data_IF_731577600941
#
_entry.id   IF_731577600941
#
_cell.length_a   1.000
_cell.length_b   1.000
_cell.length_c   1.000
_cell.angle_alpha   90.00
_cell.angle_beta   90.00
_cell.angle_gamma   90.00
#
_symmetry.space_group_name_H-M   'P 1'
#
loop_
_entity.id
_entity.type
_entity.pdbx_description
1 polymer ?
#
# COMPACT_ATOMS: atom_id res chain seq x y z
N UNK A 1 -13.05 3.78 -65.88
CA UNK A 1 -13.54 4.84 -65.00
C UNK A 1 -14.33 4.66 -63.68
N UNK A 2 -13.29 4.31 -62.81
CA UNK A 2 -14.01 3.52 -61.13
C UNK A 2 -13.06 4.80 -60.16
N UNK A 3 -13.66 5.70 -59.70
CA UNK A 3 -12.41 6.58 -58.25
C UNK A 3 -13.12 5.47 -57.32
N UNK A 4 -11.79 4.82 -56.80
CA UNK A 4 -12.57 4.58 -55.26
C UNK A 4 -11.94 5.20 -54.43
N UNK A 5 -13.22 5.98 -53.31
CA UNK A 5 -12.50 6.77 -52.29
C UNK A 5 -12.77 5.87 -51.12
N UNK A 6 -11.06 6.05 -50.70
CA UNK A 6 -11.05 5.59 -49.53
C UNK A 6 -11.45 6.45 -48.59
N UNK A 7 -12.19 6.28 -47.17
CA UNK A 7 -12.56 6.43 -46.17
C UNK A 7 -11.56 6.61 -45.33
N UNK A 8 -11.23 7.30 -44.96
CA UNK A 8 -9.69 7.04 -43.43
C UNK A 8 -10.89 7.23 -42.17
N UNK A 9 -11.45 5.97 -41.85
CA UNK A 9 -11.52 6.09 -40.22
C UNK A 9 -10.58 6.88 -39.66
N UNK A 10 -10.84 7.92 -38.79
CA UNK A 10 -10.47 8.08 -37.79
C UNK A 10 -10.74 7.46 -36.34
N UNK A 11 -9.64 6.71 -36.17
CA UNK A 11 -9.80 6.15 -34.54
C UNK A 11 -9.31 7.43 -33.78
N UNK A 12 -10.33 8.23 -32.98
CA UNK A 12 -9.61 9.22 -31.93
C UNK A 12 -9.43 8.15 -30.71
N UNK A 13 -8.11 7.91 -30.74
CA UNK A 13 -7.94 7.03 -29.02
C UNK A 13 -8.04 8.11 -27.84
N UNK A 14 -9.48 8.23 -27.80
CA UNK A 14 -9.21 9.05 -26.43
C UNK A 14 -8.23 8.55 -25.14
N UNK A 15 -7.09 9.04 -24.81
CA UNK A 15 -6.25 8.53 -23.70
C UNK A 15 -7.26 8.97 -22.43
N UNK A 16 -8.00 7.69 -21.97
CA UNK A 16 -8.70 8.54 -21.01
C UNK A 16 -7.34 8.44 -19.68
N UNK A 17 -7.20 9.60 -19.18
CA UNK A 17 -6.42 9.01 -17.65
C UNK A 17 -6.87 7.97 -16.73
N UNK A 18 -5.81 6.74 -17.42
CA UNK A 18 -6.09 5.48 -16.52
C UNK A 18 -5.72 5.46 -14.93
N UNK A 19 -6.82 5.92 -13.85
CA UNK A 19 -6.53 6.32 -12.68
C UNK A 19 -5.52 5.16 -12.29
N UNK A 20 -4.85 5.86 -11.21
CA UNK A 20 -3.50 4.66 -10.91
C UNK A 20 -4.52 3.69 -10.11
N UNK A 21 -4.35 2.17 -10.26
CA UNK A 21 -4.46 1.36 -9.69
C UNK A 21 -4.37 1.34 -8.28
N UNK A 22 -5.37 1.31 -7.35
CA UNK A 22 -4.71 1.05 -5.75
C UNK A 22 -3.71 -0.02 -5.50
N UNK A 23 -2.51 0.60 -4.48
CA UNK A 23 -1.31 -0.26 -4.05
C UNK A 23 -1.86 -0.76 -3.03
N UNK A 24 -1.73 -2.26 -3.23
CA UNK A 24 -2.08 -3.22 -2.11
C UNK A 24 -0.65 -3.88 -1.44
N UNK A 25 -0.50 -3.42 -0.18
CA UNK A 25 0.79 -3.92 0.29
C UNK A 25 0.39 -5.19 1.93
N UNK A 26 0.99 -5.98 2.12
CA UNK A 26 0.72 -7.21 2.92
C UNK A 26 2.03 -7.27 4.16
N UNK A 27 1.41 -7.51 5.08
CA UNK A 27 2.54 -7.65 5.77
C UNK A 27 1.78 -8.63 7.20
N UNK A 28 2.98 -9.03 8.58
CA UNK A 28 2.56 -9.21 9.65
C UNK A 28 2.97 -8.37 10.90
N UNK A 29 2.28 -8.13 12.03
CA UNK A 29 2.86 -8.18 13.27
C UNK A 29 3.26 -9.45 14.14
N UNK A 30 4.19 -9.26 14.87
CA UNK A 30 4.37 -10.62 15.91
C UNK A 30 5.52 -10.12 16.99
N UNK A 31 6.01 -10.66 18.17
CA UNK A 31 5.86 -10.34 19.00
C UNK A 31 7.66 -10.89 18.78
N UNK A 32 8.72 -9.92 19.16
CA UNK A 32 10.55 -9.98 19.25
C UNK A 32 10.79 -10.16 20.50
N UNK A 33 12.09 -10.83 20.41
CA UNK A 33 13.14 -11.21 21.65
C UNK A 33 14.50 -9.94 21.14
N UNK A 34 14.24 -8.78 21.96
CA UNK A 34 14.96 -7.38 20.69
C UNK A 34 16.44 -7.63 21.59
N UNK A 35 16.54 -7.71 22.79
CA UNK A 35 18.09 -8.04 23.69
C UNK A 35 18.25 -10.04 23.64
N UNK A 36 17.66 -10.52 23.06
CA UNK A 36 18.30 -11.97 22.17
C UNK A 36 18.38 -12.88 24.11
N UNK A 37 17.12 -12.21 24.71
CA UNK A 37 17.47 -13.15 26.27
C UNK A 37 16.57 -13.92 26.55
N UNK A 38 16.00 -14.35 25.29
CA UNK A 38 14.96 -15.79 24.85
C UNK A 38 13.36 -15.54 25.07
N UNK A 39 13.21 -14.40 25.70
CA UNK A 39 11.37 -13.52 25.88
C UNK A 39 11.50 -12.81 25.39
N UNK A 40 9.89 -12.76 24.67
CA UNK A 40 9.46 -12.00 23.44
C UNK A 40 8.70 -10.57 24.78
N UNK A 41 9.33 -9.90 24.51
CA UNK A 41 8.47 -8.46 25.01
C UNK A 41 8.29 -7.52 24.44
N UNK A 42 8.83 -7.54 22.86
CA UNK A 42 8.67 -6.00 22.70
C UNK A 42 7.41 -6.43 21.27
N UNK A 43 6.65 -5.90 20.85
CA UNK A 43 5.55 -6.21 19.51
C UNK A 43 6.45 -5.22 17.90
N UNK A 44 6.46 -5.92 16.97
CA UNK A 44 6.42 -5.25 15.86
C UNK A 44 5.92 -4.25 15.48
N UNK A 45 6.08 -3.15 15.13
CA UNK A 45 5.08 -1.62 14.45
C UNK A 45 5.85 -2.05 12.70
N UNK A 46 4.84 -2.13 11.80
CA UNK A 46 4.99 -2.54 10.01
C UNK A 46 5.47 -1.13 10.01
N UNK A 47 6.14 -0.96 8.79
CA UNK A 47 6.71 0.44 8.21
C UNK A 47 6.74 0.19 6.79
N UNK A 48 6.03 0.92 6.41
CA UNK A 48 5.60 1.02 4.73
C UNK A 48 6.07 2.72 4.33
N UNK A 49 7.05 2.43 3.45
CA UNK A 49 7.70 3.95 3.21
C UNK A 49 7.53 4.23 1.73
N UNK A 50 7.47 5.06 1.47
CA UNK A 50 6.26 5.80 0.47
C UNK A 50 6.55 6.81 -0.39
N UNK A 51 7.01 7.20 -1.55
CA UNK A 51 6.73 8.56 -2.69
C UNK A 51 5.63 9.21 -2.82
N UNK A 52 5.09 10.53 -2.50
CA UNK A 52 4.51 11.03 -3.51
C UNK A 52 4.58 12.54 -3.99
N UNK A 53 3.82 12.63 -5.43
CA UNK A 53 3.97 14.23 -5.70
C UNK A 53 2.96 15.45 -4.68
N UNK A 54 3.41 16.48 -4.60
CA UNK A 54 2.69 17.81 -4.05
C UNK A 54 1.15 17.30 -4.45
N UNK A 55 0.00 17.69 -3.87
CA UNK A 55 -1.16 17.68 -4.05
C UNK A 55 -1.56 16.29 -4.22
N UNK A 56 -0.91 15.21 -3.89
CA UNK A 56 -1.61 13.75 -4.06
C UNK A 56 -2.43 13.91 -2.93
N UNK A 57 -3.64 13.44 -2.68
CA UNK A 57 -4.57 12.40 -2.21
C UNK A 57 -4.14 11.31 -2.17
N UNK A 58 -4.55 10.92 -0.52
CA UNK A 58 -4.07 9.06 -0.78
C UNK A 58 -5.33 9.06 0.64
N UNK A 59 -5.68 7.90 0.04
CA UNK A 59 -6.93 7.30 1.14
C UNK A 59 -6.40 6.41 1.59
N UNK A 60 -5.90 6.13 2.31
CA UNK A 60 -5.30 4.75 3.36
C UNK A 60 -6.64 3.59 3.86
N UNK A 61 -6.05 2.52 3.69
CA UNK A 61 -7.52 1.79 4.39
C UNK A 61 -6.77 0.53 4.81
N UNK A 62 -6.48 0.16 5.77
CA UNK A 62 -6.00 -1.04 6.46
C UNK A 62 -7.33 -2.38 6.95
N UNK A 63 -7.20 -3.16 6.67
CA UNK A 63 -7.80 -4.89 6.88
C UNK A 63 -6.93 -5.50 7.58
N UNK A 64 -7.06 -5.51 8.90
CA UNK A 64 -6.15 -6.34 9.71
C UNK A 64 -7.51 -7.17 10.50
N UNK A 65 -8.35 -7.34 10.72
CA UNK A 65 -9.28 -7.96 11.09
C UNK A 65 -9.93 -9.41 10.11
N UNK A 66 -9.67 -10.40 10.37
CA UNK A 66 -10.24 -11.34 9.37
C UNK A 66 -11.57 -12.30 10.05
N UNK A 67 -12.47 -11.32 11.26
CA UNK A 67 -13.62 -11.29 11.68
C UNK A 67 -14.71 -12.17 11.21
N UNK A 68 -15.08 -12.09 9.62
CA UNK A 68 -15.71 -12.87 8.56
C UNK A 68 -15.68 -14.41 7.96
N UNK A 69 -13.80 -14.64 8.32
CA UNK A 69 -13.14 -16.05 7.78
C UNK A 69 -12.16 -15.92 6.34
N UNK A 70 -12.15 -14.88 6.26
CA UNK A 70 -11.03 -14.25 4.64
C UNK A 70 -10.02 -14.23 5.82
N UNK A 71 -8.68 -15.09 5.07
CA UNK A 71 -7.42 -15.25 5.11
C UNK A 71 -6.73 -14.71 4.19
N UNK A 72 -6.50 -13.39 4.63
CA UNK A 72 -5.53 -12.06 3.93
C UNK A 72 -4.52 -12.45 3.44
N UNK A 73 -3.54 -12.98 4.45
CA UNK A 73 -2.40 -13.53 3.67
C UNK A 73 -2.31 -14.74 3.05
N UNK A 74 -3.00 -15.73 3.27
CA UNK A 74 -3.14 -16.52 2.43
C UNK A 74 -2.74 -18.16 3.42
N UNK A 75 -1.97 -17.70 4.79
CA UNK A 75 -1.34 -18.58 5.59
C UNK A 75 -2.29 -19.68 6.37
N UNK A 76 -3.86 -19.74 6.12
CA UNK A 76 -4.77 -20.62 6.50
C UNK A 76 -5.14 -20.29 7.73
N UNK A 77 -5.07 -19.21 8.75
CA UNK A 77 -5.11 -18.36 9.86
C UNK A 77 -5.78 -17.58 10.09
N UNK A 78 -6.89 -17.05 11.06
CA UNK A 78 -7.47 -16.29 11.29
C UNK A 78 -6.84 -15.28 12.68
N UNK A 79 -6.91 -13.85 12.05
CA UNK A 79 -6.04 -13.43 13.14
C UNK A 79 -6.77 -12.03 13.05
N UNK A 80 -6.51 -11.23 13.74
CA UNK A 80 -7.41 -9.66 14.14
C UNK A 80 -6.51 -9.06 15.08
N UNK A 81 -6.77 -7.94 15.52
CA UNK A 81 -6.09 -6.99 16.28
C UNK A 81 -6.82 -5.38 15.85
N UNK A 82 -6.36 -4.78 17.43
CA UNK A 82 -7.03 -2.94 17.10
C UNK A 82 -5.82 -2.16 16.32
N UNK A 83 -6.41 -2.06 14.91
CA UNK A 83 -5.48 -1.10 14.46
C UNK A 83 -4.95 0.73 14.65
N UNK A 84 -3.88 0.99 14.89
CA UNK A 84 -3.34 2.06 15.37
C UNK A 84 -2.43 2.32 14.01
N UNK A 85 -2.54 3.51 13.31
CA UNK A 85 -2.02 3.94 12.17
C UNK A 85 -1.52 5.67 12.32
N UNK A 86 0.09 5.24 11.99
CA UNK A 86 0.69 6.85 12.20
C UNK A 86 1.67 6.90 11.14
N UNK A 87 1.18 8.24 10.29
CA UNK A 87 2.09 8.62 9.35
C UNK A 87 2.35 9.77 9.54
N UNK A 88 4.09 9.80 8.95
CA UNK A 88 5.26 10.34 9.62
C UNK A 88 5.75 11.02 8.34
N UNK A 89 6.53 12.27 8.42
CA UNK A 89 7.09 12.33 7.49
C UNK A 89 8.70 12.75 8.10
N UNK A 90 9.84 12.40 8.28
CA UNK A 90 11.26 11.89 8.68
C UNK A 90 10.97 11.57 10.51
N UNK A 91 11.00 12.35 11.58
CA UNK A 91 10.50 12.08 12.88
C UNK A 91 9.48 12.81 13.69
N UNK A 92 9.01 13.40 12.47
CA UNK A 92 7.24 14.77 12.79
C UNK A 92 6.35 13.50 12.05
N UNK A 93 5.52 13.33 12.99
CA UNK A 93 4.05 12.84 12.74
C UNK A 93 3.40 13.92 12.42
N UNK A 94 2.47 13.36 11.30
CA UNK A 94 1.62 13.88 10.45
C UNK A 94 -0.56 14.25 10.48
N UNK A 95 -0.32 12.62 11.19
CA UNK A 95 -1.44 11.84 11.20
C UNK A 95 -1.51 11.01 11.82
N UNK A 96 -2.30 10.22 13.10
CA UNK A 96 -2.61 9.57 13.66
C UNK A 96 -4.36 8.75 13.43
N UNK A 97 -4.47 7.62 13.39
CA UNK A 97 -5.75 7.09 13.71
C UNK A 97 -5.76 5.92 14.14
N UNK A 98 -6.72 5.39 15.22
CA UNK A 98 -7.12 4.28 15.58
C UNK A 98 -8.53 4.19 15.27
N UNK A 99 -8.90 3.44 15.23
CA UNK A 99 -10.32 2.66 14.89
C UNK A 99 -10.60 3.80 13.46
N UNK A 100 -11.87 2.97 12.57
CA UNK A 100 -12.82 3.34 11.57
C UNK A 100 -14.31 3.43 12.07
N UNK A 101 -14.74 4.60 11.99
CA UNK A 101 -16.16 4.41 12.33
C UNK A 101 -17.02 4.29 11.79
N UNK A 102 -16.74 3.83 10.98
CA UNK A 102 -17.75 2.84 9.49
C UNK A 102 -16.91 2.00 8.78
N UNK A 103 -17.85 0.71 8.59
CA UNK A 103 -17.44 -0.41 7.48
C UNK A 103 -17.54 0.10 6.46
N UNK A 104 -16.34 0.40 5.61
CA UNK A 104 -16.53 1.67 4.26
C UNK A 104 -16.31 0.32 2.91
N UNK A 105 -16.99 0.75 2.19
CA UNK A 105 -17.12 0.14 0.66
C UNK A 105 -15.75 0.19 0.16
N UNK A 106 -14.78 0.15 0.79
CA UNK A 106 -13.46 0.25 0.40
C UNK A 106 -12.28 -1.15 0.58
N UNK A 107 -13.27 -1.76 2.00
CA UNK A 107 -12.47 -3.15 2.35
C UNK A 107 -12.59 -3.63 3.50
N UNK A 108 -12.37 -2.32 4.93
CA UNK A 108 -12.53 -2.77 5.98
C UNK A 108 -13.82 -3.15 6.38
N UNK A 109 -13.33 -4.13 7.09
CA UNK A 109 -14.98 -4.93 7.36
C UNK A 109 -14.59 -5.05 9.16
N UNK A 110 -14.18 -4.25 10.28
CA UNK A 110 -14.44 -4.29 11.28
C UNK A 110 -14.13 -2.65 11.58
N UNK A 111 -14.53 -2.28 12.69
CA UNK A 111 -14.23 -0.76 13.37
C UNK A 111 -13.05 -0.54 13.69
N UNK A 112 -12.14 -1.64 13.59
CA UNK A 112 -10.69 -1.87 13.85
C UNK A 112 -9.60 -1.91 12.76
N UNK A 113 -10.14 -1.90 11.52
CA UNK A 113 -9.76 -1.65 10.74
C UNK A 113 -9.37 0.22 10.38
N UNK A 114 -8.29 0.42 10.53
CA UNK A 114 -8.23 2.09 10.42
C UNK A 114 -8.18 2.27 8.90
N UNK A 115 -8.90 3.40 8.62
CA UNK A 115 -8.70 4.02 7.36
C UNK A 115 -8.88 5.39 7.48
N UNK A 116 -8.12 6.60 6.47
CA UNK A 116 -8.24 7.72 7.03
C UNK A 116 -7.54 8.39 5.10
N UNK A 117 -8.36 9.74 4.38
CA UNK A 117 -7.95 10.47 3.51
C UNK A 117 -6.75 11.96 3.94
N UNK A 118 -5.54 11.57 3.34
CA UNK A 118 -4.33 12.55 3.51
C UNK A 118 -4.10 13.46 2.56
N UNK A 119 -4.36 14.59 2.46
CA UNK A 119 -3.58 15.38 1.26
C UNK A 119 -2.27 16.18 1.62
N UNK A 120 -1.10 15.49 0.69
CA UNK A 120 0.29 15.98 0.44
C UNK A 120 0.32 17.23 -0.18
N UNK A 121 0.43 18.61 0.93
CA UNK A 121 1.20 19.86 0.05
C UNK A 121 2.48 19.72 -0.21
N UNK A 122 3.53 18.76 -0.02
CA UNK A 122 4.47 18.65 -0.36
C UNK A 122 5.12 17.45 -1.16
N UNK A 123 5.66 17.27 -2.10
CA UNK A 123 6.53 16.06 -2.89
C UNK A 123 7.74 15.48 -2.00
N UNK A 124 7.47 14.23 -1.50
CA UNK A 124 8.54 13.95 -0.73
C UNK A 124 8.33 12.38 -0.08
N UNK A 125 9.25 11.70 0.55
CA UNK A 125 9.07 10.12 1.29
C UNK A 125 8.53 10.41 2.67
N UNK A 126 7.36 9.69 3.21
CA UNK A 126 6.70 9.47 4.14
C UNK A 126 6.77 7.94 4.23
N UNK A 127 6.53 7.82 5.49
CA UNK A 127 6.19 6.65 6.31
C UNK A 127 4.89 6.70 6.68
N UNK A 128 4.04 5.42 6.57
CA UNK A 128 2.89 4.66 7.27
C UNK A 128 3.15 3.81 8.03
N UNK A 129 3.03 4.03 9.69
CA UNK A 129 3.28 2.59 10.48
C UNK A 129 1.88 2.20 10.82
N UNK A 130 1.96 0.69 11.21
CA UNK A 130 0.88 0.20 11.49
C UNK A 130 1.27 -0.74 12.51
N UNK A 131 0.63 -0.99 13.49
CA UNK A 131 0.79 -1.75 14.70
C UNK A 131 -0.31 -2.03 15.19
N UNK A 132 -0.68 -2.87 16.41
CA UNK A 132 -1.66 -2.68 17.21
C UNK A 132 -1.88 -2.00 18.61
N UNK A 133 -3.14 -1.29 18.64
CA UNK A 133 -3.17 0.11 20.00
C UNK A 133 -1.80 1.02 19.28
N UNK A 134 -2.52 1.84 19.94
CA UNK A 134 -1.68 3.34 20.62
C UNK A 134 0.11 2.81 20.31
N UNK A 135 0.88 3.79 20.05
CA UNK A 135 2.70 3.92 20.46
C UNK A 135 3.32 4.70 19.75
N UNK A 136 4.06 5.20 20.67
CA UNK A 136 4.93 6.04 20.28
C UNK A 136 5.36 6.75 18.96
N UNK A 137 5.72 8.33 18.77
CA UNK A 137 6.75 8.15 17.11
C UNK A 137 8.00 7.85 17.37
N UNK A 138 8.39 7.38 18.73
CA UNK A 138 9.82 6.86 18.95
C UNK A 138 9.95 5.60 18.30
N UNK A 139 8.87 4.69 19.00
CA UNK A 139 8.68 3.21 18.52
C UNK A 139 8.31 2.87 16.75
N UNK A 140 7.56 3.93 16.65
CA UNK A 140 7.00 3.96 15.52
C UNK A 140 8.33 3.89 14.07
N UNK A 141 9.31 5.30 14.63
CA UNK A 141 10.51 5.04 14.02
C UNK A 141 11.46 3.60 14.28
N UNK A 142 11.09 3.22 15.33
CA UNK A 142 11.96 2.12 15.72
C UNK A 142 11.50 0.39 15.15
N UNK A 143 10.29 0.87 14.95
CA UNK A 143 9.61 0.02 14.43
C UNK A 143 9.31 -1.72 15.34
N UNK A 144 8.76 -1.25 16.21
CA UNK A 144 8.37 -1.85 17.97
C UNK A 144 8.50 -1.54 18.56
N UNK A 145 7.38 -1.67 19.74
CA UNK A 145 7.13 -1.33 20.84
C UNK A 145 7.98 -2.38 21.68
N UNK A 146 8.55 -1.46 23.02
CA UNK A 146 9.75 -1.89 23.92
C UNK A 146 9.02 -2.69 25.15
N UNK A 147 7.56 -2.50 25.56
CA UNK A 147 7.04 -3.46 26.66
C UNK A 147 5.35 -3.62 26.30
N UNK A 148 5.03 -4.37 25.47
CA UNK A 148 3.84 -4.17 24.59
C UNK A 148 3.69 -5.92 24.12
N UNK A 149 3.00 -6.57 23.97
CA UNK A 149 2.55 -7.79 22.98
C UNK A 149 1.62 -7.86 22.33
N UNK A 150 1.75 -8.73 21.18
CA UNK A 150 0.56 -8.69 20.25
C UNK A 150 -0.30 -9.64 20.98
N UNK A 151 -1.44 -9.63 20.05
CA UNK A 151 -3.18 -10.07 21.28
C UNK A 151 -4.03 -9.99 20.10
N UNK A 152 -3.96 -11.26 19.45
CA UNK A 152 -5.08 -11.93 18.74
C UNK A 152 -6.16 -11.86 19.48
N UNK A 153 -7.22 -11.35 18.93
CA UNK A 153 -8.80 -10.96 19.02
C UNK A 153 -9.64 -11.85 18.07
N UNK A 154 -9.49 -12.84 17.47
CA UNK A 154 -10.49 -13.54 15.94
C UNK A 154 -9.89 -14.53 16.30
N UNK A 155 -8.35 -15.49 16.87
CA UNK A 155 -7.88 -16.47 16.79
C UNK A 155 -6.80 -16.88 18.39
N UNK A 156 -6.72 -18.10 18.37
CA UNK A 156 -6.19 -18.72 19.99
C UNK A 156 -4.49 -18.38 20.16
N UNK A 157 -3.77 -17.43 18.90
CA UNK A 157 -2.61 -17.54 18.39
C UNK A 157 -2.03 -16.49 18.88
N UNK A 158 -1.62 -15.68 19.83
CA UNK A 158 -1.20 -14.55 19.91
C UNK A 158 0.34 -14.23 19.53
N UNK A 159 0.65 -14.97 19.22
CA UNK A 159 1.67 -14.74 18.32
C UNK A 159 2.04 -13.88 17.41
N UNK A 160 0.88 -13.73 16.48
CA UNK A 160 1.29 -13.41 15.20
C UNK A 160 -0.21 -12.56 14.51
N UNK A 161 -0.48 -11.64 13.68
CA UNK A 161 -1.56 -11.03 13.40
C UNK A 161 -1.15 -10.68 11.59
N UNK A 162 -2.00 -10.67 10.63
CA UNK A 162 -2.02 -10.87 9.68
C UNK A 162 -2.70 -9.63 9.32
N UNK A 163 -1.82 -8.18 8.26
CA UNK A 163 -2.81 -6.97 7.75
C UNK A 163 -2.40 -6.72 6.05
N UNK A 164 -3.45 -6.21 6.04
CA UNK A 164 -3.64 -5.73 4.54
C UNK A 164 -3.20 -3.76 4.69
N UNK A 165 -2.49 -3.27 3.64
CA UNK A 165 -2.81 -2.11 3.49
C UNK A 165 -3.34 -1.55 1.90
N UNK A 166 -4.34 -1.13 1.88
CA UNK A 166 -4.71 -0.14 0.68
C UNK A 166 -4.37 1.49 -0.01
N UNK A 167 -3.71 1.25 -0.49
CA UNK A 167 -3.44 2.82 -0.84
C UNK A 167 -4.13 3.13 -2.51
N UNK A 168 -5.10 4.05 -2.36
CA UNK A 168 -5.36 4.78 -3.09
C UNK A 168 -5.42 6.55 -3.44
N UNK A 169 -4.48 6.37 -4.40
CA UNK A 169 -3.93 7.57 -5.10
C UNK A 169 -4.93 8.47 -6.00
N UNK A 170 -4.74 9.69 -5.64
CA UNK A 170 -5.33 10.70 -6.74
C UNK A 170 -5.11 11.84 -6.99
N UNK A 171 -5.01 12.91 -8.15
CA UNK A 171 -4.01 14.07 -7.96
C UNK A 171 -2.57 13.89 -8.25
N UNK A 172 -2.07 12.92 -8.17
CA UNK A 172 -0.92 13.01 -8.32
C UNK A 172 -0.36 11.54 -8.45
N UNK A 173 0.88 11.05 -7.75
CA UNK A 173 1.94 9.78 -8.12
C UNK A 173 1.81 9.25 -6.60
N UNK A 174 1.89 7.67 -6.26
CA UNK A 174 2.36 7.48 -5.35
C UNK A 174 3.07 5.99 -5.54
N UNK A 175 4.03 5.86 -5.25
CA UNK A 175 5.25 5.00 -5.14
C UNK A 175 5.54 4.21 -3.91
N UNK A 176 5.41 3.14 -3.63
CA UNK A 176 6.00 2.26 -2.65
C UNK A 176 7.60 1.67 -2.89
N UNK A 177 8.03 2.26 -1.66
CA UNK A 177 9.74 2.39 -1.59
C UNK A 177 9.98 1.12 -1.02
N UNK A 178 9.29 1.05 -0.09
CA UNK A 178 9.82 -0.27 1.07
C UNK A 178 8.84 -0.93 1.97
N UNK A 179 9.00 -2.15 2.75
CA UNK A 179 8.11 -2.85 3.74
C UNK A 179 8.91 -2.99 4.71
N UNK A 180 8.88 -2.66 5.78
CA UNK A 180 9.73 -3.32 7.03
C UNK A 180 11.54 -3.52 6.42
N UNK A 181 11.56 -2.14 5.62
CA UNK A 181 13.09 -1.74 4.95
C UNK A 181 13.26 -3.10 3.91
N UNK A 182 12.51 -3.74 3.19
CA UNK A 182 12.55 -4.35 2.07
C UNK A 182 12.44 -3.70 1.13
N UNK A 183 13.06 -3.42 0.29
CA UNK A 183 12.74 -2.81 -1.25
C UNK A 183 11.30 -3.77 -2.12
N UNK A 184 10.61 -2.40 -2.56
CA UNK A 184 9.60 -3.60 -3.33
C UNK A 184 10.04 -2.86 -4.77
N UNK A 185 10.19 -4.20 -5.52
CA UNK A 185 10.66 -4.21 -6.60
C UNK A 185 9.28 -3.21 -7.48
N UNK A 186 9.98 -2.41 -8.57
CA UNK A 186 8.94 -1.66 -9.52
C UNK A 186 7.88 -2.88 -10.25
N UNK A 187 6.24 -1.74 -10.24
CA UNK A 187 5.72 -2.86 -10.72
C UNK A 187 5.78 -3.12 -12.10
N UNK A 188 5.80 -4.49 -12.65
CA UNK A 188 6.18 -4.28 -14.25
C UNK A 188 5.38 -4.15 -15.08
N UNK A 189 4.48 -3.14 -14.60
CA UNK A 189 3.78 -2.52 -16.30
C UNK A 189 4.91 -1.50 -16.54
N UNK A 190 5.89 -0.95 -15.34
CA UNK A 190 6.81 -0.19 -16.02
C UNK A 190 8.11 -0.72 -17.39
N UNK A 191 7.84 -1.85 -17.24
CA UNK A 191 8.26 -3.09 -17.82
C UNK A 191 7.79 -3.31 -19.16
N UNK A 192 6.36 -3.76 -19.26
CA UNK A 192 4.88 -3.65 -19.93
C UNK A 192 4.96 -2.84 -20.64
N UNK A 193 5.15 -1.24 -19.99
CA UNK A 193 5.35 0.02 -20.43
C UNK A 193 6.20 0.73 -21.76
N UNK A 194 7.78 -0.11 -20.98
CA UNK A 194 8.97 0.45 -22.23
C UNK A 194 9.11 -0.92 -23.14
N UNK A 195 8.28 -2.24 -23.18
CA UNK A 195 8.43 -3.19 -24.28
C UNK A 195 7.35 -2.92 -25.35
N UNK A 196 6.27 -2.48 -24.54
CA UNK A 196 5.46 -1.87 -25.73
C UNK A 196 6.04 -0.85 -26.63
N UNK A 197 6.41 0.43 -25.84
CA UNK A 197 7.37 1.38 -26.64
C UNK A 197 8.45 0.85 -27.51
N UNK A 198 9.15 0.49 -27.05
CA UNK A 198 10.08 -0.44 -28.20
C UNK A 198 9.58 -1.31 -29.14
N UNK A 199 8.16 -1.73 -29.15
CA UNK A 199 7.46 -2.78 -30.22
C UNK A 199 6.98 -1.95 -31.06
N UNK A 200 6.79 -0.52 -30.68
CA UNK A 200 5.85 0.51 -31.52
C UNK A 200 6.82 1.40 -32.45
N UNK A 201 8.50 1.42 -31.84
CA UNK A 201 9.21 1.83 -32.61
C UNK A 201 10.42 0.56 -34.17
N UNK A 202 10.39 -0.47 -33.32
CA UNK A 202 10.74 -1.67 -34.24
C UNK A 202 9.74 -1.74 -35.41
N UNK A 203 8.09 -1.83 -35.13
CA UNK A 203 7.16 -1.76 -36.08
C UNK A 203 7.45 -0.27 -36.90
N UNK A 204 7.65 0.70 -36.89
CA UNK A 204 7.62 1.91 -37.70
C UNK A 204 8.73 1.91 -38.23
N UNK A 205 9.71 0.98 -38.06
CA UNK A 205 11.36 1.00 -38.50
C UNK A 205 10.95 0.23 -39.74
N UNK A 206 10.14 -0.72 -39.59
CA UNK A 206 9.78 -1.71 -40.90
C UNK A 206 9.32 -1.05 -41.83
N UNK A 207 7.86 -0.71 -41.97
CA UNK A 207 7.20 0.36 -42.60
C UNK A 207 8.17 1.35 -43.76
N UNK A 208 9.20 2.01 -42.60
CA UNK A 208 9.88 3.12 -43.67
C UNK A 208 10.77 2.45 -44.55
N UNK A 209 11.16 1.09 -44.01
CA UNK A 209 11.98 0.52 -45.05
C UNK A 209 11.48 -0.14 -46.15
N UNK A 210 10.17 -0.13 -46.74
CA UNK A 210 9.24 -0.76 -47.42
C UNK A 210 8.68 0.69 -48.31
N UNK A 211 8.78 1.87 -48.15
CA UNK A 211 8.60 2.56 -49.03
C UNK A 211 9.99 3.29 -49.81
#
# INVERSE_FOLDING_TARGET
>A
MFKKTLMALAMTVMAGVAAAAPVVVKGSIYNLDRDGDGRQESRKISQVAFSVSAGTHVFFDSLVRESTGVDLNGDGRITGFDNFMMLLRGSTELFEQDDSSETFADGSVHSYDSAYGYTFSQAGTYMITLSQLSYSVADALAGYTTTSLFRNYDGPDNTFGAWQLTMTATNGTLNVLSVDGQSVPEPASLALAGLALAGVGVARRKQARKA
#
